data_IF_777215890909
#
_entry.id   IF_777215890909
#
_cell.length_a   1.000
_cell.length_b   1.000
_cell.length_c   1.000
_cell.angle_alpha   90.00
_cell.angle_beta   90.00
_cell.angle_gamma   90.00
#
_symmetry.space_group_name_H-M   'P 1'
#
loop_
_entity.id
_entity.type
_entity.pdbx_description
1 polymer ?
#
# COMPACT_ATOMS: atom_id res chain seq x y z
N UNK A 1 -39.89 -27.50 26.72
CA UNK A 1 -39.27 -26.89 25.83
C UNK A 1 -38.54 -27.95 24.87
N UNK A 2 -37.40 -29.29 25.55
CA UNK A 2 -36.96 -29.92 24.64
C UNK A 2 -37.85 -30.51 24.22
N UNK A 3 -38.91 -31.58 24.32
CA UNK A 3 -39.99 -31.66 22.93
C UNK A 3 -40.62 -30.50 22.10
N UNK A 4 -40.72 -29.44 22.31
CA UNK A 4 -40.93 -28.48 20.96
C UNK A 4 -39.76 -28.36 20.10
N UNK A 5 -38.34 -28.47 20.70
CA UNK A 5 -37.17 -28.49 20.02
C UNK A 5 -37.27 -29.60 19.31
N UNK A 6 -37.62 -31.32 19.44
CA UNK A 6 -37.45 -32.12 18.81
C UNK A 6 -38.49 -31.89 17.82
N UNK A 7 -39.66 -31.51 17.80
CA UNK A 7 -40.78 -31.12 16.84
C UNK A 7 -40.15 -30.40 15.43
N UNK A 8 -39.44 -29.65 15.88
CA UNK A 8 -38.60 -28.69 14.76
C UNK A 8 -37.27 -28.84 14.79
N UNK A 9 -36.80 -30.21 14.69
CA UNK A 9 -35.55 -30.18 14.65
C UNK A 9 -35.12 -30.60 12.83
N UNK A 10 -36.15 -30.92 12.02
CA UNK A 10 -35.68 -31.36 11.28
C UNK A 10 -35.82 -29.12 10.10
N UNK A 11 -36.17 -28.64 10.92
CA UNK A 11 -36.05 -27.03 10.52
C UNK A 11 -34.87 -26.52 10.58
N UNK A 12 -34.51 -26.96 11.85
CA UNK A 12 -33.07 -26.44 12.76
C UNK A 12 -31.76 -27.09 11.94
N UNK A 13 -32.12 -28.46 11.23
CA UNK A 13 -30.89 -28.63 10.19
C UNK A 13 -31.03 -28.71 8.97
N UNK A 14 -32.49 -27.87 8.22
CA UNK A 14 -32.59 -27.68 7.40
C UNK A 14 -32.31 -26.53 7.15
N UNK A 15 -31.83 -25.31 8.21
CA UNK A 15 -31.56 -24.34 8.12
C UNK A 15 -29.93 -24.20 8.35
N UNK A 16 -29.59 -25.27 9.46
CA UNK A 16 -28.33 -24.90 9.44
C UNK A 16 -27.52 -25.58 7.91
N UNK A 17 -28.09 -26.44 7.42
CA UNK A 17 -27.28 -26.47 6.09
C UNK A 17 -27.58 -25.78 5.04
N UNK A 18 -28.71 -25.03 5.52
CA UNK A 18 -28.82 -23.72 4.24
C UNK A 18 -27.76 -22.68 4.46
N UNK A 19 -27.56 -22.44 5.69
CA UNK A 19 -25.98 -21.17 6.13
C UNK A 19 -25.18 -21.99 6.15
N UNK A 20 -24.46 -23.39 6.12
CA UNK A 20 -23.24 -23.83 5.63
C UNK A 20 -23.12 -24.13 4.04
N UNK A 21 -24.20 -24.24 3.48
CA UNK A 21 -23.93 -24.10 1.95
C UNK A 21 -23.64 -22.79 1.66
N UNK A 22 -24.39 -21.92 1.87
CA UNK A 22 -24.12 -20.02 1.72
C UNK A 22 -23.21 -19.80 1.87
N UNK A 23 -22.73 -20.00 3.43
CA UNK A 23 -21.14 -19.79 3.73
C UNK A 23 -19.99 -20.59 2.99
N UNK A 24 -20.29 -21.99 2.16
CA UNK A 24 -19.31 -22.91 1.55
C UNK A 24 -19.26 -21.64 0.21
N UNK A 25 -20.49 -21.55 -0.23
CA UNK A 25 -20.12 -20.80 -1.68
C UNK A 25 -19.78 -19.29 -1.72
N UNK A 26 -19.85 -18.82 -0.50
CA UNK A 26 -19.25 -17.39 -0.14
C UNK A 26 -17.74 -18.11 -0.02
N UNK A 27 -17.10 -18.79 0.88
CA UNK A 27 -16.11 -19.38 0.74
C UNK A 27 -14.73 -19.45 -0.51
N UNK A 28 -15.73 -20.11 -1.42
CA UNK A 28 -15.15 -20.64 -2.45
C UNK A 28 -14.79 -19.62 -3.38
N UNK A 29 -15.91 -18.62 -3.49
CA UNK A 29 -16.10 -17.59 -4.71
C UNK A 29 -15.59 -16.36 -4.16
N UNK A 30 -14.93 -16.20 -2.42
CA UNK A 30 -14.16 -14.95 -2.38
C UNK A 30 -13.16 -14.91 -2.77
N UNK A 31 -12.89 -13.41 -3.37
CA UNK A 31 -11.63 -13.38 -3.87
C UNK A 31 -10.46 -13.57 -2.91
N UNK A 32 -9.51 -13.85 -3.09
CA UNK A 32 -7.94 -14.12 -1.98
C UNK A 32 -7.12 -12.83 -2.10
N UNK A 33 -7.03 -12.24 -1.11
CA UNK A 33 -6.18 -11.17 -1.39
C UNK A 33 -4.98 -10.96 -0.53
N UNK A 34 -4.35 -10.11 -1.02
CA UNK A 34 -2.24 -10.62 -0.69
C UNK A 34 -1.90 -9.09 -0.39
N UNK A 35 -1.64 -8.95 0.77
CA UNK A 35 -1.15 -7.97 0.74
C UNK A 35 0.38 -7.74 1.02
N UNK A 36 1.52 -6.60 0.39
CA UNK A 36 2.33 -7.00 1.04
C UNK A 36 2.77 -5.25 1.85
N UNK A 37 3.18 -5.70 2.99
CA UNK A 37 4.19 -4.47 3.47
C UNK A 37 5.54 -4.09 3.44
N UNK A 38 5.94 -2.75 3.79
CA UNK A 38 7.22 -2.44 3.93
C UNK A 38 7.19 -1.19 4.68
N UNK A 39 8.23 -0.77 5.65
CA UNK A 39 8.52 -0.02 6.57
C UNK A 39 9.55 1.33 6.05
N UNK A 40 8.91 2.59 5.52
CA UNK A 40 9.96 3.40 5.38
C UNK A 40 10.20 4.34 6.61
N UNK A 41 11.99 4.32 6.89
CA UNK A 41 12.17 5.11 7.78
C UNK A 41 13.13 6.48 7.32
N UNK A 42 13.16 7.35 8.23
CA UNK A 42 14.04 8.48 7.80
C UNK A 42 15.22 8.16 7.22
N UNK A 43 15.88 8.21 6.65
CA UNK A 43 17.48 8.12 5.97
C UNK A 43 18.68 8.11 6.75
N UNK A 44 19.68 7.66 7.40
CA UNK A 44 20.65 8.47 8.12
C UNK A 44 21.59 8.89 7.04
N UNK A 45 22.32 9.84 7.67
CA UNK A 45 23.44 10.68 6.66
C UNK A 45 24.34 9.78 6.38
N UNK A 46 24.61 8.53 6.56
CA UNK A 46 25.52 6.96 5.96
C UNK A 46 24.74 6.57 4.87
N UNK A 47 23.86 6.68 4.80
CA UNK A 47 22.62 6.40 3.49
C UNK A 47 22.74 7.24 2.13
N UNK A 48 23.17 8.51 2.28
CA UNK A 48 22.70 9.35 1.44
C UNK A 48 24.37 10.13 0.75
N UNK A 49 25.05 9.50 0.77
CA UNK A 49 26.75 9.64 0.95
C UNK A 49 27.02 10.55 -0.15
N UNK A 50 26.99 10.25 -1.22
CA UNK A 50 26.72 11.51 -2.95
C UNK A 50 26.17 12.66 -2.73
N UNK A 51 24.79 12.47 -2.49
CA UNK A 51 23.97 13.31 -2.42
C UNK A 51 24.31 14.27 -1.42
N UNK A 52 24.93 13.93 -0.43
CA UNK A 52 25.57 15.01 1.08
C UNK A 52 26.36 15.59 0.63
N UNK A 53 27.49 14.67 -0.10
CA UNK A 53 28.40 15.29 -0.74
C UNK A 53 28.05 16.46 -1.65
N UNK A 54 27.13 16.20 -2.63
CA UNK A 54 26.43 17.71 -3.90
C UNK A 54 26.02 18.44 -3.13
N UNK A 55 25.05 18.14 -1.86
CA UNK A 55 24.40 19.20 -1.77
C UNK A 55 25.34 20.20 -0.52
N UNK A 56 26.55 19.64 0.01
CA UNK A 56 27.38 20.50 0.81
C UNK A 56 28.60 21.47 -0.10
N UNK A 57 28.49 20.71 -0.87
CA UNK A 57 29.48 21.28 -2.07
C UNK A 57 28.28 22.72 -2.37
N UNK A 58 27.33 22.29 -2.73
CA UNK A 58 26.31 23.76 -3.17
C UNK A 58 25.93 24.69 -2.05
N UNK A 59 25.91 24.20 -0.86
CA UNK A 59 25.91 25.19 0.04
C UNK A 59 26.54 25.67 0.27
N UNK A 60 27.89 25.34 -0.03
CA UNK A 60 29.34 26.12 0.37
C UNK A 60 29.82 27.19 -0.75
N UNK A 61 29.03 27.20 -1.98
CA UNK A 61 29.39 28.39 -3.05
C UNK A 61 28.18 29.21 -2.88
N UNK A 62 26.82 28.57 -2.16
CA UNK A 62 25.92 29.67 -2.01
C UNK A 62 26.26 30.54 -0.21
N UNK A 63 27.11 30.16 0.32
CA UNK A 63 27.88 30.67 1.36
C UNK A 63 26.78 30.48 2.69
N UNK A 64 26.14 29.09 2.53
CA UNK A 64 24.93 28.72 3.54
C UNK A 64 25.59 27.71 4.50
N UNK A 65 25.14 27.37 5.63
CA UNK A 65 25.34 26.31 6.56
C UNK A 65 25.20 24.65 5.85
N UNK A 66 25.54 23.59 5.67
CA UNK A 66 25.01 22.82 6.00
C UNK A 66 24.78 22.05 6.65
N UNK A 67 23.22 21.88 6.71
CA UNK A 67 22.43 20.82 7.92
C UNK A 67 22.20 19.28 7.48
N UNK A 68 23.05 18.26 7.68
CA UNK A 68 23.02 17.35 7.03
C UNK A 68 21.65 16.44 8.18
N UNK A 69 21.17 16.86 9.27
CA UNK A 69 20.31 16.14 9.85
C UNK A 69 18.85 16.97 9.11
N UNK A 70 18.94 18.25 8.46
CA UNK A 70 17.39 19.18 8.31
C UNK A 70 17.90 18.59 7.06
N UNK A 71 18.63 18.05 5.93
CA UNK A 71 18.47 17.67 4.92
C UNK A 71 18.15 16.48 4.87
N UNK A 72 18.51 15.46 5.31
CA UNK A 72 17.88 14.21 5.88
C UNK A 72 16.15 13.99 6.33
N UNK A 73 15.98 14.86 6.90
CA UNK A 73 14.48 15.90 7.18
C UNK A 73 13.59 15.89 6.22
N UNK A 74 14.21 16.88 5.27
CA UNK A 74 13.06 17.53 4.18
C UNK A 74 13.27 16.23 2.98
N UNK A 75 14.22 15.32 3.03
CA UNK A 75 14.34 14.17 2.11
C UNK A 75 12.80 13.13 2.23
N UNK A 76 12.70 13.15 3.92
CA UNK A 76 11.85 11.64 4.41
C UNK A 76 10.17 12.49 3.97
N UNK A 77 10.69 14.22 4.43
CA UNK A 77 9.00 14.72 4.23
C UNK A 77 8.78 14.40 2.76
N UNK A 78 9.71 15.18 1.95
CA UNK A 78 9.22 15.06 0.67
C UNK A 78 9.05 13.92 -0.29
N UNK A 79 9.42 12.51 0.53
CA UNK A 79 9.05 11.19 -0.13
C UNK A 79 7.98 10.90 0.72
N UNK A 80 7.71 11.39 1.68
CA UNK A 80 6.13 11.01 2.48
C UNK A 80 4.93 11.97 2.00
N UNK A 81 5.50 13.22 1.36
CA UNK A 81 4.07 13.92 1.03
C UNK A 81 4.36 13.11 -0.70
N UNK A 82 4.79 13.07 -1.35
CA UNK A 82 4.46 11.77 -2.57
C UNK A 82 4.36 10.61 -2.80
N UNK A 83 4.42 10.42 -1.86
CA UNK A 83 3.61 8.71 -1.76
C UNK A 83 2.49 9.05 -0.99
N UNK A 84 1.74 10.03 -0.81
CA UNK A 84 0.68 10.29 -0.22
C UNK A 84 -0.27 11.25 -1.42
N UNK A 85 0.44 11.54 -2.44
CA UNK A 85 0.05 12.15 -3.32
C UNK A 85 -0.66 11.45 -4.03
N UNK A 86 -2.17 11.90 -5.13
CA UNK A 86 -2.73 10.88 -5.81
C UNK A 86 -2.37 10.98 -7.38
N UNK A 87 -1.34 11.96 -7.38
CA UNK A 87 -1.12 12.68 -8.72
C UNK A 87 -0.05 11.17 -9.26
N UNK A 88 0.50 11.20 -8.18
CA UNK A 88 2.09 10.31 -7.80
C UNK A 88 1.50 9.01 -8.44
N UNK A 89 0.76 8.26 -7.25
CA UNK A 89 -0.03 7.51 -7.29
C UNK A 89 -0.55 7.18 -8.91
N UNK A 90 -1.10 8.15 -9.39
CA UNK A 90 -2.00 7.69 -10.98
C UNK A 90 -0.92 7.79 -11.96
N UNK A 91 0.71 8.58 -11.78
CA UNK A 91 1.84 8.54 -12.64
C UNK A 91 2.18 6.92 -12.65
N UNK A 92 2.43 6.70 -11.63
CA UNK A 92 2.91 5.41 -11.17
C UNK A 92 1.84 4.05 -11.80
N UNK A 93 0.84 4.30 -11.59
CA UNK A 93 0.17 3.09 -12.24
C UNK A 93 0.00 3.15 -13.13
N UNK A 94 -0.62 3.83 -13.78
CA UNK A 94 -0.89 4.19 -15.13
C UNK A 94 1.00 4.17 -16.49
N UNK A 95 2.15 3.94 -15.64
CA UNK A 95 3.24 3.45 -16.38
C UNK A 95 3.43 2.23 -15.85
N UNK A 96 2.96 1.17 -15.01
CA UNK A 96 2.92 0.14 -14.44
C UNK A 96 2.57 -0.85 -15.22
N UNK A 97 3.24 -2.24 -15.64
CA UNK A 97 3.13 -3.15 -16.18
C UNK A 97 2.17 -3.62 -15.67
N UNK A 98 2.08 -3.59 -14.38
CA UNK A 98 0.43 -4.48 -13.14
C UNK A 98 -0.63 -3.82 -13.84
N UNK A 99 -1.35 -2.63 -14.12
CA UNK A 99 -2.17 -1.58 -14.66
C UNK A 99 -2.35 -2.13 -15.80
N UNK A 100 -1.21 -1.99 -16.75
CA UNK A 100 -1.80 -2.47 -18.48
C UNK A 100 -2.19 -3.63 -18.49
N UNK A 101 -1.07 -5.25 -17.91
CA UNK A 101 -2.41 -6.38 -17.41
C UNK A 101 -3.44 -6.41 -17.03
N UNK A 102 -4.03 -5.42 -15.95
CA UNK A 102 -5.19 -5.33 -15.42
C UNK A 102 -6.03 -4.83 -15.87
N UNK A 103 -6.31 -4.25 -16.93
CA UNK A 103 -6.99 -3.36 -17.84
C UNK A 103 -6.80 -3.72 -19.38
N UNK A 104 -6.15 -4.72 -19.72
CA UNK A 104 -6.35 -5.62 -20.92
C UNK A 104 -7.89 -5.51 -21.70
N UNK A 105 -8.33 -5.24 -22.37
CA UNK A 105 -9.77 -5.96 -23.26
C UNK A 105 -10.31 -5.12 -22.46
N UNK A 106 -10.18 -3.93 -21.76
CA UNK A 106 -11.70 -3.00 -20.83
C UNK A 106 -11.83 -2.37 -21.82
N UNK A 107 -13.26 -1.54 -21.18
CA UNK A 107 -13.66 -0.15 -22.02
C UNK A 107 -13.06 0.88 -20.85
N UNK A 108 -12.83 2.21 -22.06
CA UNK A 108 -12.49 3.36 -20.84
C UNK A 108 -12.90 3.63 -19.51
N UNK A 109 -14.02 3.41 -19.83
CA UNK A 109 -15.06 3.40 -18.55
C UNK A 109 -14.64 2.60 -17.23
N UNK A 110 -14.08 1.43 -17.39
CA UNK A 110 -13.52 0.15 -16.98
C UNK A 110 -12.15 0.36 -16.64
N UNK A 111 -11.11 1.15 -17.27
CA UNK A 111 -9.89 1.41 -17.00
C UNK A 111 -9.81 2.55 -15.89
N UNK A 112 -10.82 3.25 -16.20
CA UNK A 112 -10.41 4.58 -15.13
C UNK A 112 -11.16 4.39 -13.92
N UNK A 113 -12.04 3.21 -13.58
CA UNK A 113 -12.55 2.94 -12.50
C UNK A 113 -11.35 1.89 -11.55
N UNK A 114 -10.98 0.91 -12.59
CA UNK A 114 -9.81 0.40 -11.56
C UNK A 114 -8.66 1.11 -11.25
N UNK A 115 -8.35 2.20 -12.29
CA UNK A 115 -7.58 3.00 -11.93
C UNK A 115 -7.60 4.31 -10.55
N UNK A 116 -8.82 4.39 -10.94
CA UNK A 116 -9.27 4.77 -9.28
C UNK A 116 -9.32 4.21 -7.97
N UNK A 117 -9.73 2.89 -8.35
CA UNK A 117 -9.71 2.04 -7.35
C UNK A 117 -8.01 1.98 -6.61
N UNK A 118 -7.30 1.55 -8.07
CA UNK A 118 -5.75 1.07 -7.42
C UNK A 118 -5.59 2.39 -6.43
N UNK A 119 -5.77 3.52 -6.86
CA UNK A 119 -5.18 5.07 -6.41
C UNK A 119 -5.69 4.89 -5.06
N UNK A 120 -6.93 4.76 -4.54
CA UNK A 120 -7.54 5.34 -3.36
C UNK A 120 -7.41 4.24 -2.69
N UNK A 121 -7.84 2.69 -2.70
CA UNK A 121 -7.76 1.93 -2.06
C UNK A 121 -6.67 0.90 -1.62
N UNK A 122 -5.78 0.69 -2.86
CA UNK A 122 -4.85 -0.45 -2.98
C UNK A 122 -3.74 0.12 -2.05
N UNK A 123 -3.22 1.36 -1.90
CA UNK A 123 -2.39 1.78 -1.71
C UNK A 123 -2.87 2.25 -0.15
N UNK A 124 -1.89 1.80 1.02
CA UNK A 124 -2.02 2.27 2.50
C UNK A 124 -1.31 3.02 3.17
N UNK A 125 -1.19 4.67 3.44
CA UNK A 125 0.11 4.48 3.97
C UNK A 125 -0.70 5.16 5.67
N UNK A 126 0.23 4.08 6.65
CA UNK A 126 0.06 4.40 8.19
C UNK A 126 1.42 4.88 8.52
N UNK A 127 1.13 6.47 9.73
CA UNK A 127 2.21 6.76 10.64
C UNK A 127 2.01 6.32 11.78
N UNK A 128 3.23 5.76 12.43
CA UNK A 128 3.93 5.65 13.55
C UNK A 128 2.57 6.04 14.21
N UNK A 129 2.23 5.12 15.12
CA UNK A 129 1.52 5.50 16.60
C UNK A 129 1.92 3.91 17.31
N UNK A 130 2.39 5.12 18.90
CA UNK A 130 3.13 4.20 19.54
C UNK A 130 2.23 3.51 20.54
N UNK A 131 0.74 4.27 20.46
CA UNK A 131 -0.05 3.09 21.29
C UNK A 131 -0.72 2.19 20.51
N UNK A 132 -0.68 2.31 19.45
CA UNK A 132 -1.12 1.15 18.65
C UNK A 132 -0.37 -0.03 17.58
N UNK A 133 0.73 0.14 17.36
CA UNK A 133 1.91 -0.51 16.96
C UNK A 133 3.00 0.19 17.69
N UNK A 134 3.58 -0.11 18.52
CA UNK A 134 4.73 0.40 19.23
C UNK A 134 6.24 -0.15 18.95
N UNK A 135 6.22 -0.79 18.08
CA UNK A 135 7.31 -1.59 17.08
C UNK A 135 7.66 -0.39 16.07
N UNK A 136 6.24 0.32 15.45
CA UNK A 136 6.92 0.38 13.96
C UNK A 136 7.29 2.31 14.60
N UNK A 137 8.33 1.95 13.74
CA UNK A 137 9.10 3.45 13.97
C UNK A 137 8.83 4.29 12.66
N UNK A 138 9.23 3.78 11.52
CA UNK A 138 8.81 4.66 9.90
C UNK A 138 6.99 4.37 9.96
N UNK A 139 6.88 4.92 8.61
CA UNK A 139 5.71 4.69 7.39
C UNK A 139 5.43 3.78 7.25
N UNK A 140 4.35 3.11 7.56
CA UNK A 140 4.05 1.46 7.13
C UNK A 140 3.52 2.01 5.23
N UNK A 141 3.95 1.37 4.33
CA UNK A 141 3.94 1.66 3.54
C UNK A 141 3.02 -0.06 3.28
N UNK A 142 1.35 -0.25 2.24
CA UNK A 142 1.10 -1.35 2.67
C UNK A 142 0.43 -1.16 0.68
N UNK A 143 0.23 -2.69 -0.18
CA UNK A 143 -0.26 -2.62 -1.18
C UNK A 143 -0.96 -4.27 -0.99
N UNK A 144 -2.63 -4.09 -1.88
CA UNK A 144 -3.22 -5.31 -1.52
C UNK A 144 -3.53 -5.67 -2.91
N UNK A 145 -3.60 -7.33 -3.76
CA UNK A 145 -3.42 -7.33 -4.56
C UNK A 145 -4.19 -8.36 -4.64
N UNK A 146 -4.60 -9.36 -5.76
CA UNK A 146 -5.20 -11.33 -5.56
C UNK A 146 -3.62 -11.93 -5.41
N UNK A 147 -2.59 -11.66 -6.00
CA UNK A 147 -1.47 -12.83 -5.88
C UNK A 147 -0.34 -11.93 -5.19
N UNK A 148 0.44 -12.51 -4.04
CA UNK A 148 1.78 -12.44 -3.59
C UNK A 148 2.54 -11.73 -4.05
N UNK A 149 3.03 -12.27 -5.13
CA UNK A 149 3.83 -11.73 -6.12
C UNK A 149 3.55 -10.54 -6.82
N UNK A 150 2.60 -10.06 -7.53
CA UNK A 150 2.22 -8.57 -7.72
C UNK A 150 2.14 -7.94 -6.71
N UNK A 151 1.52 -7.90 -5.18
CA UNK A 151 1.53 -7.58 -4.17
C UNK A 151 2.75 -6.83 -4.22
N UNK A 152 4.10 -7.81 -3.65
CA UNK A 152 5.09 -7.34 -3.24
C UNK A 152 6.01 -6.58 -4.74
N UNK A 153 5.70 -6.67 -6.04
CA UNK A 153 6.64 -6.27 -7.31
C UNK A 153 6.09 -5.02 -7.19
N UNK A 154 4.67 -4.61 -7.17
CA UNK A 154 3.92 -3.36 -7.31
C UNK A 154 4.61 -2.18 -5.73
N UNK A 155 4.66 -3.06 -4.87
CA UNK A 155 4.95 -2.40 -3.60
C UNK A 155 6.47 -2.09 -3.66
N UNK A 156 7.30 -2.36 -3.92
CA UNK A 156 9.25 -2.33 -4.27
C UNK A 156 9.26 -1.62 -5.22
N UNK A 157 8.11 -1.35 -6.09
CA UNK A 157 8.67 -0.54 -7.32
C UNK A 157 7.96 0.96 -7.12
N UNK A 158 6.73 0.98 -6.24
CA UNK A 158 6.16 2.44 -6.53
C UNK A 158 7.29 2.79 -4.93
N UNK A 159 7.38 2.35 -3.82
CA UNK A 159 9.01 2.86 -2.84
C UNK A 159 9.51 3.20 -3.99
N UNK A 160 10.25 2.44 -4.60
CA UNK A 160 11.39 2.71 -6.01
C UNK A 160 10.99 4.29 -6.61
N UNK A 161 10.01 4.23 -6.82
CA UNK A 161 9.62 5.43 -7.98
C UNK A 161 9.41 6.59 -7.27
N UNK A 162 8.59 6.24 -6.01
CA UNK A 162 8.61 7.41 -5.12
C UNK A 162 10.03 8.39 -4.41
N UNK A 163 10.97 7.22 -4.29
CA UNK A 163 12.22 7.71 -3.65
C UNK A 163 13.20 8.14 -4.85
N UNK A 164 13.04 7.74 -6.29
CA UNK A 164 14.01 8.47 -6.87
C UNK A 164 13.01 9.33 -7.24
N UNK A 165 12.06 10.19 -7.31
CA UNK A 165 11.33 11.47 -7.55
C UNK A 165 11.21 12.17 -6.24
N UNK A 166 11.78 11.73 -5.03
CA UNK A 166 12.37 12.55 -3.80
C UNK A 166 13.58 13.29 -3.86
N UNK A 167 14.57 12.73 -4.66
CA UNK A 167 15.72 13.14 -4.93
C UNK A 167 15.99 14.32 -5.96
#
# INVERSE_FOLDING_TARGET
LISILWKKNLWIILSSFIFTAIAGVYAFTAKEQWTSSAEVIAPRTMDLGDYFSVRKEYSRILGSEFDAGATASNLFSQFNLLSESLDERRKFFVQSDFYKKKVEGKSETEKAQILSELISKHITIKKPDSKKEPDLIGNKISFYTETPADAQNVLSQFISTINQSAY
#
